data_IF_371261172212
#
_entry.id   IF_371261172212
#
_cell.length_a   1.000
_cell.length_b   1.000
_cell.length_c   1.000
_cell.angle_alpha   90.00
_cell.angle_beta   90.00
_cell.angle_gamma   90.00
#
_symmetry.space_group_name_H-M   'P 1'
#
loop_
_entity.id
_entity.type
_entity.pdbx_description
1 polymer ?
#
# COMPACT_ATOMS: atom_id res chain seq x y z
N UNK A 1 16.18 39.59 -33.21
CA UNK A 1 17.22 38.75 -32.93
C UNK A 1 16.97 38.50 -31.68
N UNK A 2 17.11 39.41 -30.74
CA UNK A 2 17.71 38.58 -28.91
C UNK A 2 16.45 38.40 -28.35
N UNK A 3 15.40 39.29 -28.80
CA UNK A 3 13.97 39.23 -28.29
C UNK A 3 13.39 37.57 -28.75
N UNK A 4 13.43 37.39 -30.13
CA UNK A 4 13.01 35.97 -30.42
C UNK A 4 14.03 35.14 -30.08
N UNK A 5 14.93 35.13 -29.73
CA UNK A 5 15.92 33.72 -29.18
C UNK A 5 14.88 33.80 -27.43
N UNK A 6 14.92 34.68 -26.54
CA UNK A 6 14.28 34.92 -25.41
C UNK A 6 12.93 34.36 -25.55
N UNK A 7 11.83 34.48 -26.22
CA UNK A 7 10.43 33.83 -26.62
C UNK A 7 10.76 32.49 -26.60
N UNK A 8 11.76 32.10 -27.65
CA UNK A 8 11.78 30.46 -28.00
C UNK A 8 12.47 29.58 -26.54
N UNK A 9 13.49 30.42 -25.96
CA UNK A 9 14.08 29.80 -24.68
C UNK A 9 12.58 29.57 -23.47
N UNK A 10 11.82 30.99 -23.55
CA UNK A 10 10.89 30.90 -22.58
C UNK A 10 10.10 29.47 -22.53
N UNK A 11 9.63 29.07 -24.16
CA UNK A 11 8.60 28.55 -24.51
C UNK A 11 9.11 26.87 -24.32
N UNK A 12 10.52 26.57 -24.73
CA UNK A 12 11.26 25.84 -24.48
C UNK A 12 11.21 25.27 -22.48
N UNK A 13 11.88 26.35 -22.27
CA UNK A 13 11.55 25.78 -20.71
C UNK A 13 10.16 25.45 -20.16
N UNK A 14 8.98 26.02 -20.74
CA UNK A 14 8.05 25.77 -19.96
C UNK A 14 7.21 24.44 -20.40
N UNK A 15 7.95 24.01 -21.93
CA UNK A 15 7.59 22.46 -22.32
C UNK A 15 8.51 21.38 -20.93
N UNK A 16 9.57 21.85 -20.75
CA UNK A 16 9.97 21.04 -20.29
C UNK A 16 9.20 21.30 -18.85
N UNK A 17 9.16 22.27 -18.04
CA UNK A 17 9.12 22.03 -17.01
C UNK A 17 7.42 21.09 -16.88
N UNK A 18 6.42 21.41 -18.12
CA UNK A 18 4.96 20.95 -18.26
C UNK A 18 5.47 19.01 -18.63
N UNK A 19 6.17 18.51 -19.22
CA UNK A 19 6.67 17.06 -19.59
C UNK A 19 7.06 16.55 -18.09
N UNK A 20 7.92 17.01 -16.97
CA UNK A 20 8.29 16.79 -15.76
C UNK A 20 7.33 16.45 -14.83
N UNK A 21 6.47 17.13 -14.80
CA UNK A 21 5.08 16.63 -13.73
C UNK A 21 4.28 15.34 -14.06
N UNK A 22 4.78 14.60 -14.95
CA UNK A 22 3.81 13.75 -15.62
C UNK A 22 5.09 12.46 -14.54
N UNK A 23 4.60 12.51 -13.75
CA UNK A 23 4.76 11.08 -12.43
C UNK A 23 3.98 10.11 -12.78
N UNK A 24 4.38 9.07 -13.47
CA UNK A 24 3.76 7.72 -13.47
C UNK A 24 3.32 6.79 -12.47
N UNK A 25 2.28 6.71 -12.13
CA UNK A 25 1.36 6.03 -11.20
C UNK A 25 1.94 4.86 -10.95
N UNK A 26 2.59 4.45 -9.98
CA UNK A 26 3.41 3.26 -9.81
C UNK A 26 2.27 2.35 -9.11
N UNK A 27 1.96 1.31 -9.11
CA UNK A 27 0.82 0.47 -8.85
C UNK A 27 1.90 -0.99 -8.52
N UNK A 28 1.78 -1.66 -7.22
CA UNK A 28 2.08 -3.08 -7.27
C UNK A 28 0.81 -3.88 -6.67
N UNK A 29 0.72 -4.85 -6.75
CA UNK A 29 0.30 -5.74 -6.31
C UNK A 29 1.06 -7.01 -5.09
N UNK A 30 0.57 -7.38 -3.78
CA UNK A 30 0.75 -7.52 -3.32
C UNK A 30 0.16 -9.50 -2.98
N UNK A 31 1.24 -10.27 -2.94
CA UNK A 31 0.48 -11.68 -2.54
C UNK A 31 1.26 -12.11 -1.45
N UNK A 32 0.71 -12.87 -0.25
CA UNK A 32 1.11 -13.96 0.24
C UNK A 32 0.61 -14.26 1.64
N UNK A 33 0.99 -14.28 2.29
CA UNK A 33 0.35 -14.84 4.04
C UNK A 33 0.66 -13.70 5.27
N UNK A 34 0.75 -14.33 6.29
CA UNK A 34 0.46 -13.42 7.32
C UNK A 34 1.74 -11.73 7.37
N UNK A 35 2.95 -12.46 6.86
CA UNK A 35 4.12 -11.21 6.87
C UNK A 35 3.97 -10.34 5.81
N UNK A 36 2.75 -10.36 4.72
CA UNK A 36 2.75 -9.30 4.33
C UNK A 36 1.23 -8.72 4.60
N UNK A 37 0.54 -9.61 5.51
CA UNK A 37 -0.89 -8.87 5.54
C UNK A 37 -0.83 -7.85 6.75
N UNK A 38 -1.67 -6.78 5.75
CA UNK A 38 -2.29 -5.58 6.48
C UNK A 38 -3.30 -5.58 7.22
N UNK A 39 -3.59 -6.48 7.87
CA UNK A 39 -4.71 -6.88 8.59
C UNK A 39 -6.31 -7.36 8.23
N UNK A 40 -5.72 -8.36 6.96
CA UNK A 40 -7.11 -8.33 6.26
C UNK A 40 -7.45 -9.32 7.52
N UNK A 41 -6.82 -10.42 8.27
CA UNK A 41 -7.80 -11.85 9.40
C UNK A 41 -8.98 -10.80 10.16
N UNK A 42 -8.35 -9.63 10.60
CA UNK A 42 -9.36 -8.77 11.49
C UNK A 42 -10.73 -9.37 10.92
N UNK A 43 -10.85 -8.93 9.43
CA UNK A 43 -12.28 -9.23 9.02
C UNK A 43 -12.66 -10.65 8.68
N UNK A 44 -11.96 -11.81 8.83
CA UNK A 44 -12.24 -13.45 8.84
C UNK A 44 -12.55 -13.69 9.84
N UNK A 45 -13.13 -14.65 9.80
CA UNK A 45 -13.51 -15.75 10.98
C UNK A 45 -12.59 -16.79 10.89
N UNK A 46 -10.87 -16.61 11.59
CA UNK A 46 -9.97 -16.81 12.18
C UNK A 46 -9.33 -16.19 13.22
N UNK A 47 -8.70 -17.55 14.36
CA UNK A 47 -7.77 -16.82 14.85
C UNK A 47 -6.30 -16.63 14.69
N UNK A 48 -5.91 -16.57 13.61
CA UNK A 48 -4.84 -15.88 13.33
C UNK A 48 -4.80 -14.43 12.65
N UNK A 49 -5.23 -13.48 13.94
CA UNK A 49 -5.38 -12.29 14.06
C UNK A 49 -3.97 -11.44 14.96
N UNK A 50 -3.70 -10.09 14.45
CA UNK A 50 -2.65 -9.57 14.96
C UNK A 50 -3.32 -8.18 15.39
N UNK A 51 -4.38 -8.08 16.30
CA UNK A 51 -5.06 -7.14 17.32
C UNK A 51 -4.94 -7.35 18.57
N UNK A 52 -3.68 -7.97 18.82
CA UNK A 52 -3.53 -7.66 19.94
C UNK A 52 -2.05 -7.47 20.45
N UNK A 53 -1.11 -7.13 21.74
CA UNK A 53 0.32 -7.13 22.13
C UNK A 53 0.74 -8.72 21.57
N UNK A 54 1.73 -8.21 21.49
CA UNK A 54 3.05 -7.40 21.17
C UNK A 54 2.60 -6.74 19.30
N UNK A 55 1.69 -6.76 18.55
CA UNK A 55 1.89 -6.28 17.39
C UNK A 55 1.88 -4.74 17.61
N UNK A 56 1.97 -4.11 16.89
CA UNK A 56 2.06 -2.34 16.70
C UNK A 56 2.48 -1.70 18.04
N UNK A 57 3.25 -2.19 18.71
CA UNK A 57 4.57 -1.28 19.89
C UNK A 57 5.10 -0.34 19.26
N UNK A 58 5.47 -0.48 17.67
CA UNK A 58 6.86 0.34 17.81
C UNK A 58 5.72 1.56 16.32
N UNK A 59 4.66 1.68 16.40
CA UNK A 59 3.49 2.16 15.57
C UNK A 59 3.78 3.45 16.38
N UNK A 60 3.42 4.60 15.71
CA UNK A 60 3.21 6.04 16.20
C UNK A 60 1.48 5.66 17.43
N UNK A 61 0.95 4.93 16.98
CA UNK A 61 -0.13 5.02 17.61
C UNK A 61 -0.27 3.80 18.99
N UNK A 62 1.03 2.95 19.36
CA UNK A 62 1.48 2.32 19.79
C UNK A 62 0.18 0.91 20.40
N UNK A 63 -0.39 0.78 18.75
CA UNK A 63 -1.96 -0.07 18.92
C UNK A 63 -1.47 -0.89 17.81
N UNK A 64 -2.11 -2.26 18.36
CA UNK A 64 -2.24 -3.33 17.07
C UNK A 64 -3.38 -3.22 15.84
N UNK A 65 -2.05 -3.45 14.91
CA UNK A 65 -2.85 -2.64 13.61
C UNK A 65 -3.40 -3.56 12.40
N UNK A 66 -3.24 -5.35 12.83
CA UNK A 66 -3.40 -6.64 12.22
C UNK A 66 -2.40 -6.60 11.31
N UNK A 67 -1.24 -6.71 11.62
CA UNK A 67 -0.25 -6.50 10.90
C UNK A 67 0.50 -7.32 11.82
N UNK A 68 1.00 -8.98 11.55
CA UNK A 68 2.22 -9.92 12.29
C UNK A 68 3.37 -9.12 12.57
N UNK A 69 3.45 -8.53 12.86
CA UNK A 69 4.65 -6.99 13.05
C UNK A 69 4.80 -6.08 14.09
N UNK A 70 5.49 -5.68 14.98
CA UNK A 70 5.12 -4.52 15.43
C UNK A 70 5.48 -2.94 14.99
N UNK A 71 5.76 -3.12 13.53
CA UNK A 71 5.40 -2.00 12.61
C UNK A 71 5.05 -2.15 11.82
N UNK A 72 5.99 -1.58 10.57
CA UNK A 72 5.40 -1.32 9.20
C UNK A 72 5.86 -2.65 8.69
N UNK A 73 4.98 -3.56 7.68
CA UNK A 73 5.15 -4.52 6.99
C UNK A 73 6.18 -4.05 6.10
N UNK A 74 6.75 -5.50 5.45
CA UNK A 74 7.89 -4.84 3.66
C UNK A 74 6.76 -4.46 3.01
N UNK A 75 5.45 -4.76 2.28
CA UNK A 75 4.44 -3.62 1.67
C UNK A 75 4.47 -2.55 2.19
N UNK A 76 4.37 -1.91 3.47
CA UNK A 76 4.41 -0.47 3.73
C UNK A 76 5.49 0.49 3.67
N UNK A 77 6.70 -0.75 3.85
CA UNK A 77 8.25 0.30 3.23
C UNK A 77 7.95 0.27 2.03
N UNK A 78 8.07 -0.54 1.17
CA UNK A 78 7.72 -0.70 -0.14
C UNK A 78 7.25 0.72 -0.90
N UNK A 79 5.99 0.73 -0.08
CA UNK A 79 5.06 1.86 -0.38
C UNK A 79 5.13 3.48 -0.45
N UNK A 80 6.07 3.35 0.92
CA UNK A 80 6.38 4.54 1.39
C UNK A 80 8.20 5.17 0.77
N UNK A 81 8.44 4.27 0.02
CA UNK A 81 9.85 4.38 -0.77
C UNK A 81 9.38 4.55 -2.43
N UNK A 82 8.26 4.28 -3.04
CA UNK A 82 7.96 4.96 -4.10
C UNK A 82 6.74 5.91 -3.39
N UNK A 83 6.63 6.61 -2.51
CA UNK A 83 6.01 7.90 -2.45
C UNK A 83 4.20 7.89 -2.30
N UNK A 84 4.39 6.33 -1.85
CA UNK A 84 2.54 5.59 -1.40
C UNK A 84 2.43 6.23 0.22
N UNK A 85 1.01 5.87 0.31
CA UNK A 85 1.10 5.56 1.97
C UNK A 85 0.62 4.08 2.36
N UNK A 86 0.57 3.83 3.55
CA UNK A 86 0.79 2.51 4.39
C UNK A 86 -0.40 1.99 3.67
N UNK A 87 -0.25 0.35 3.08
CA UNK A 87 -1.25 -0.52 2.60
C UNK A 87 -2.34 -0.97 3.67
N UNK A 88 -3.63 -0.15 2.98
CA UNK A 88 -4.66 -0.55 3.94
C UNK A 88 -5.36 -1.95 3.89
N UNK A 89 -5.79 -2.52 4.40
CA UNK A 89 -6.50 -4.08 4.81
C UNK A 89 -7.59 -3.85 3.52
N UNK A 90 -7.40 -5.13 2.83
CA UNK A 90 -8.53 -5.46 1.45
C UNK A 90 -9.91 -6.02 2.24
N UNK A 91 -10.12 -6.14 3.04
CA UNK A 91 -11.28 -6.51 3.79
C UNK A 91 -12.11 -5.49 4.78
N UNK A 92 -11.02 -4.06 5.13
CA UNK A 92 -11.83 -3.58 5.83
C UNK A 92 -13.07 -2.73 5.06
N UNK A 93 -14.45 -2.45 5.81
CA UNK A 93 -15.34 -1.86 5.36
C UNK A 93 -14.71 -0.25 4.87
N UNK A 94 -14.75 0.26 3.92
CA UNK A 94 -14.80 1.76 3.49
C UNK A 94 -13.54 1.94 3.08
N UNK A 95 -12.31 0.71 3.16
CA UNK A 95 -11.18 0.79 2.74
C UNK A 95 -10.66 1.60 1.59
N UNK A 96 -10.54 2.82 2.24
CA UNK A 96 -9.61 3.81 0.41
C UNK A 96 -8.48 2.99 -0.17
N UNK A 97 -8.96 2.74 -1.12
CA UNK A 97 -8.07 2.09 -2.23
C UNK A 97 -7.97 3.47 -2.50
N UNK A 98 -7.10 4.10 -2.80
CA UNK A 98 -6.66 5.27 -2.95
C UNK A 98 -6.23 5.37 -4.55
N UNK A 99 -7.14 5.74 -5.49
CA UNK A 99 -7.20 6.08 -6.76
C UNK A 99 -6.58 7.53 -6.94
N UNK A 100 -6.01 8.17 -6.01
CA UNK A 100 -5.25 9.09 -5.40
C UNK A 100 -4.27 9.33 -7.16
N UNK A 101 -4.54 10.13 -8.13
CA UNK A 101 -3.42 9.68 -8.97
C UNK A 101 -2.67 8.55 -8.99
N UNK A 102 -3.59 7.73 -9.75
CA UNK A 102 -3.22 6.44 -10.43
C UNK A 102 -2.19 5.78 -9.69
N UNK A 103 -1.88 5.90 -8.35
CA UNK A 103 -1.31 4.97 -7.16
C UNK A 103 -2.18 3.90 -6.63
N UNK A 104 -2.54 2.69 -7.48
CA UNK A 104 -3.27 1.58 -7.30
C UNK A 104 -2.08 0.75 -6.49
N UNK A 105 -2.23 0.52 -4.50
CA UNK A 105 -1.80 -0.73 -4.30
C UNK A 105 -2.86 -1.72 -3.64
N UNK A 106 -2.68 -3.09 -4.02
CA UNK A 106 -3.37 -4.21 -3.61
C UNK A 106 -3.13 -4.87 -2.76
N UNK A 107 -3.15 -5.13 -1.72
CA UNK A 107 -2.45 -6.54 -1.20
C UNK A 107 -3.72 -7.57 -0.69
N UNK A 108 -3.82 -8.39 -1.86
CA UNK A 108 -3.79 -10.07 -2.02
C UNK A 108 -3.65 -10.85 -0.90
N UNK A 109 -4.30 -11.44 0.23
CA UNK A 109 -4.42 -12.43 1.37
C UNK A 109 -4.19 -13.96 -0.27
N UNK A 110 -3.08 -14.75 -0.01
CA UNK A 110 -3.16 -15.40 -0.98
C UNK A 110 -3.74 -17.44 -0.06
N UNK A 111 -4.96 -17.42 -0.57
CA UNK A 111 -5.55 -18.52 -0.15
C UNK A 111 -5.59 -19.83 0.12
N UNK A 112 -5.25 -20.64 1.10
CA UNK A 112 -4.85 -21.57 1.32
C UNK A 112 -5.60 -22.73 0.96
N UNK A 113 -6.08 -23.24 0.00
CA UNK A 113 -6.75 -24.90 -0.26
C UNK A 113 -6.08 -25.57 0.38
N UNK A 114 -6.63 -25.88 2.14
CA UNK A 114 -6.23 -26.73 2.86
C UNK A 114 -6.90 -26.62 3.81
N UNK A 115 -8.43 -26.70 4.08
CA UNK A 115 -8.80 -26.71 5.34
C UNK A 115 -10.63 -27.47 4.96
N UNK A 116 -10.82 -28.28 3.51
CA UNK A 116 -11.16 -29.13 3.19
C UNK A 116 -10.45 -30.45 4.14
N UNK A 117 -11.15 -30.33 4.72
CA UNK A 117 -10.70 -32.03 5.71
C UNK A 117 -10.08 -31.93 7.05
N UNK A 118 -11.22 -31.98 8.24
CA UNK A 118 -11.61 -32.72 9.38
C UNK A 118 -13.07 -32.54 9.66
N UNK A 119 -14.29 -33.01 9.58
CA UNK A 119 -14.75 -34.20 10.11
C UNK A 119 -15.67 -33.72 11.08
N UNK A 120 -16.46 -33.80 10.98
CA UNK A 120 -17.95 -34.27 12.32
C UNK A 120 -17.01 -34.66 13.54
N UNK A 121 -17.44 -34.10 14.75
CA UNK A 121 -18.15 -34.49 15.70
C UNK A 121 -19.41 -33.54 16.37
#
# INVERSE_FOLDING_TARGET
MATLCSILLALFSATILLVATHVEARAFFVFGDSLVDSGNNNYLATTARADAPPYGIDYPTRRATGRFSNGLNIPDLISESIGGSESPAVLEPGAQWSKTAGRSQLCFRWGRNSQRHRSSV
#
